data_IF_334261038127
#
_entry.id   IF_334261038127
#
_cell.length_a   1.000
_cell.length_b   1.000
_cell.length_c   1.000
_cell.angle_alpha   90.00
_cell.angle_beta   90.00
_cell.angle_gamma   90.00
#
_symmetry.space_group_name_H-M   'P 1'
#
loop_
_entity.id
_entity.type
_entity.pdbx_description
1 polymer ?
#
# COMPACT_ATOMS: atom_id res chain seq x y z
N UNK A 1 -29.57 26.22 35.57
CA UNK A 1 -28.65 25.89 34.23
C UNK A 1 -29.11 23.83 34.12
N UNK A 2 -30.04 23.58 33.92
CA UNK A 2 -30.42 22.20 33.47
C UNK A 2 -29.39 21.84 32.79
N UNK A 3 -28.74 20.41 32.81
CA UNK A 3 -27.75 19.65 31.94
C UNK A 3 -28.62 18.83 31.39
N UNK A 4 -28.79 19.02 29.79
CA UNK A 4 -29.26 17.83 29.12
C UNK A 4 -28.92 16.03 29.17
N UNK A 5 -29.74 15.56 29.48
CA UNK A 5 -29.67 14.34 29.70
C UNK A 5 -29.09 13.53 28.56
N UNK A 6 -27.60 12.83 28.44
CA UNK A 6 -27.18 11.95 27.44
C UNK A 6 -28.35 10.85 27.07
N UNK A 7 -28.30 10.68 25.81
CA UNK A 7 -29.28 9.81 25.30
C UNK A 7 -28.98 8.19 24.99
N UNK A 8 -29.77 7.54 26.15
CA UNK A 8 -29.41 5.97 26.38
C UNK A 8 -30.17 4.91 24.97
N UNK A 9 -29.32 4.15 24.73
CA UNK A 9 -29.69 3.03 23.42
C UNK A 9 -30.87 3.27 23.16
N UNK A 10 -31.93 3.10 24.57
CA UNK A 10 -33.24 2.70 24.46
C UNK A 10 -34.03 3.63 24.09
N UNK A 11 -33.80 5.07 24.35
CA UNK A 11 -34.16 6.16 23.49
C UNK A 11 -34.16 6.11 22.92
N UNK A 12 -33.01 5.91 21.90
CA UNK A 12 -33.09 5.96 20.43
C UNK A 12 -34.14 5.17 19.66
N UNK A 13 -34.29 3.76 20.15
CA UNK A 13 -35.59 3.19 19.65
C UNK A 13 -36.58 3.82 19.49
N UNK A 14 -36.72 3.84 20.38
CA UNK A 14 -38.39 4.69 20.92
C UNK A 14 -38.68 5.87 20.10
N UNK A 15 -37.36 6.79 19.96
CA UNK A 15 -37.72 8.17 19.09
C UNK A 15 -38.32 7.72 17.51
N UNK A 16 -37.27 6.44 16.96
CA UNK A 16 -37.53 6.25 15.80
C UNK A 16 -38.63 5.68 15.44
N UNK A 17 -39.59 4.70 16.93
CA UNK A 17 -40.80 4.42 16.29
C UNK A 17 -42.02 5.30 16.67
N UNK A 18 -41.24 6.31 17.49
CA UNK A 18 -42.74 7.17 16.95
C UNK A 18 -42.51 8.72 16.35
N UNK A 19 -41.51 8.64 16.35
CA UNK A 19 -41.33 9.00 14.69
C UNK A 19 -41.77 8.45 13.11
N UNK A 20 -41.69 7.68 13.21
CA UNK A 20 -42.20 6.66 11.74
C UNK A 20 -43.60 6.54 11.75
N UNK A 21 -44.40 6.36 13.05
CA UNK A 21 -46.00 6.30 12.96
C UNK A 21 -46.32 7.96 12.73
N UNK A 22 -45.29 9.00 13.60
CA UNK A 22 -45.96 10.49 12.62
C UNK A 22 -46.06 10.79 11.07
N UNK A 23 -44.64 10.01 10.52
CA UNK A 23 -44.19 10.39 9.78
C UNK A 23 -45.12 9.45 8.59
N UNK A 24 -45.67 8.20 8.79
CA UNK A 24 -46.76 7.42 7.87
C UNK A 24 -48.07 8.13 8.21
N UNK A 25 -48.85 8.67 8.99
CA UNK A 25 -49.44 9.47 9.09
C UNK A 25 -49.80 10.90 8.43
N UNK A 26 -48.33 12.10 8.84
CA UNK A 26 -48.83 13.06 8.70
C UNK A 26 -47.87 13.86 7.42
N UNK A 27 -46.92 12.20 6.88
CA UNK A 27 -45.73 13.05 5.87
C UNK A 27 -44.72 13.32 6.71
N UNK A 28 -43.56 12.59 5.49
CA UNK A 28 -42.39 13.27 5.85
C UNK A 28 -42.23 15.26 6.29
N UNK A 29 -42.52 15.71 5.53
CA UNK A 29 -42.72 17.27 5.42
C UNK A 29 -43.14 18.01 6.48
N UNK A 30 -43.75 16.91 7.30
CA UNK A 30 -44.62 17.56 8.63
C UNK A 30 -43.04 17.74 9.96
N UNK A 31 -42.23 16.66 9.62
CA UNK A 31 -40.57 17.02 10.45
C UNK A 31 -40.22 18.02 10.50
N UNK A 32 -40.11 19.15 11.68
CA UNK A 32 -38.80 20.13 11.75
C UNK A 32 -37.51 19.73 11.21
N UNK A 33 -36.38 20.51 10.14
CA UNK A 33 -35.58 20.14 9.47
C UNK A 33 -34.69 19.70 10.36
N UNK A 34 -34.63 20.00 11.97
CA UNK A 34 -33.71 19.55 12.89
C UNK A 34 -34.61 18.01 13.03
N UNK A 35 -35.41 17.58 13.49
CA UNK A 35 -36.09 16.43 13.70
C UNK A 35 -35.91 15.26 12.60
N UNK A 36 -35.43 15.87 11.34
CA UNK A 36 -35.23 15.22 10.28
C UNK A 36 -33.72 14.92 10.56
N UNK A 37 -32.83 15.32 10.68
CA UNK A 37 -30.90 15.28 10.74
C UNK A 37 -31.04 14.73 11.88
N UNK A 38 -31.91 14.65 13.34
CA UNK A 38 -31.37 13.82 14.59
C UNK A 38 -32.11 12.48 14.06
N UNK A 39 -33.86 12.45 13.14
CA UNK A 39 -33.85 11.29 12.38
C UNK A 39 -32.86 10.51 11.81
N UNK A 40 -32.40 10.83 10.85
CA UNK A 40 -31.04 9.99 9.83
C UNK A 40 -29.88 9.59 10.04
N UNK A 41 -29.09 10.86 11.68
CA UNK A 41 -28.01 10.50 12.33
C UNK A 41 -28.41 9.06 12.70
N UNK A 42 -29.54 8.96 13.67
CA UNK A 42 -29.84 7.80 14.37
C UNK A 42 -30.04 6.61 13.65
N UNK A 43 -30.66 6.79 12.40
CA UNK A 43 -30.69 5.71 11.49
C UNK A 43 -29.34 5.18 10.95
N UNK A 44 -28.66 5.86 10.75
CA UNK A 44 -27.06 6.19 10.13
C UNK A 44 -26.23 5.57 10.94
N UNK A 45 -26.21 5.62 12.54
CA UNK A 45 -25.73 5.00 13.79
C UNK A 45 -25.98 3.61 13.82
N UNK A 46 -27.40 3.35 13.65
CA UNK A 46 -28.12 1.74 13.94
C UNK A 46 -27.33 1.52 13.23
N UNK A 47 -27.71 1.37 12.11
CA UNK A 47 -27.17 0.63 10.48
C UNK A 47 -25.33 0.54 10.85
N UNK A 48 -24.70 1.58 10.71
CA UNK A 48 -23.50 1.40 10.97
C UNK A 48 -22.90 0.53 12.47
N UNK A 49 -23.59 0.72 13.08
CA UNK A 49 -23.15 -0.62 14.57
C UNK A 49 -23.17 -2.24 14.27
N UNK A 50 -24.30 -1.72 13.17
CA UNK A 50 -25.19 -3.44 12.50
C UNK A 50 -24.40 -3.54 11.57
N UNK A 51 -24.14 -2.72 10.65
CA UNK A 51 -23.42 -3.40 9.50
C UNK A 51 -21.82 -3.49 9.47
N UNK A 52 -21.04 -2.84 10.26
CA UNK A 52 -19.51 -2.77 10.48
C UNK A 52 -19.37 -4.27 11.08
N UNK A 53 -19.56 -4.78 12.33
CA UNK A 53 -19.54 -6.45 12.69
C UNK A 53 -20.02 -7.61 11.49
N UNK A 54 -21.01 -7.36 10.68
CA UNK A 54 -21.66 -8.22 9.73
C UNK A 54 -20.82 -8.27 8.84
N UNK A 55 -20.21 -7.16 7.94
CA UNK A 55 -19.35 -6.67 6.58
C UNK A 55 -18.28 -7.69 7.13
N UNK A 56 -17.72 -7.67 8.22
CA UNK A 56 -16.16 -7.81 8.90
C UNK A 56 -16.08 -9.42 9.26
N UNK A 57 -17.84 -9.81 10.03
CA UNK A 57 -17.53 -11.21 9.63
C UNK A 57 -17.68 -11.86 8.45
N UNK A 58 -18.56 -11.30 7.30
CA UNK A 58 -18.28 -12.05 6.24
C UNK A 58 -17.31 -12.42 5.24
N UNK A 59 -16.53 -10.74 5.41
CA UNK A 59 -15.05 -10.47 4.98
C UNK A 59 -13.75 -11.27 5.52
N UNK A 60 -14.43 -11.32 7.01
CA UNK A 60 -13.46 -12.33 7.61
C UNK A 60 -13.73 -14.01 7.59
N UNK A 61 -14.68 -14.08 6.98
CA UNK A 61 -15.10 -15.82 6.39
C UNK A 61 -15.02 -15.82 5.54
N UNK A 62 -14.80 -14.75 4.37
CA UNK A 62 -14.25 -15.41 3.19
C UNK A 62 -12.95 -14.87 2.93
N UNK A 63 -12.32 -14.39 3.70
CA UNK A 63 -10.90 -14.64 3.67
C UNK A 63 -10.23 -16.24 4.62
N UNK A 64 -11.17 -16.56 5.24
CA UNK A 64 -10.84 -17.47 6.12
C UNK A 64 -10.95 -18.57 5.09
N UNK A 65 -12.02 -18.99 4.39
CA UNK A 65 -11.92 -19.95 3.53
C UNK A 65 -11.30 -19.55 2.18
N UNK A 66 -10.70 -18.82 1.82
CA UNK A 66 -9.63 -18.36 1.02
C UNK A 66 -8.29 -19.06 1.06
N UNK A 67 -7.87 -18.45 2.42
CA UNK A 67 -6.76 -19.04 2.84
C UNK A 67 -6.88 -20.50 3.04
N UNK A 68 -8.52 -21.34 3.94
CA UNK A 68 -7.71 -22.69 4.57
C UNK A 68 -8.39 -23.97 3.16
N UNK A 69 -9.42 -23.64 2.68
CA UNK A 69 -10.16 -24.21 1.61
C UNK A 69 -9.53 -23.94 -0.17
N UNK A 70 -9.13 -23.01 -0.53
CA UNK A 70 -8.96 -22.78 -1.61
C UNK A 70 -7.69 -22.39 -1.86
N UNK A 71 -6.40 -22.23 -1.52
CA UNK A 71 -5.13 -21.72 -1.41
C UNK A 71 -4.93 -20.94 -2.75
N UNK A 72 -5.99 -20.53 -3.63
CA UNK A 72 -5.85 -19.33 -4.59
C UNK A 72 -5.09 -18.20 -4.09
N UNK A 73 -5.48 -17.13 -3.24
CA UNK A 73 -5.46 -16.16 -3.00
C UNK A 73 -3.74 -16.00 -2.13
N UNK A 74 -3.17 -17.20 -2.17
CA UNK A 74 -1.88 -16.82 -1.36
C UNK A 74 -0.87 -16.26 -1.82
N UNK A 75 -0.90 -17.31 -3.28
CA UNK A 75 0.50 -16.51 -4.14
C UNK A 75 0.57 -15.19 -4.60
N UNK A 76 -0.01 -14.38 -5.02
CA UNK A 76 0.10 -13.24 -5.70
C UNK A 76 0.16 -12.19 -4.46
N UNK A 77 -0.75 -11.80 -3.22
CA UNK A 77 -0.96 -11.39 -2.49
C UNK A 77 0.19 -10.85 -1.75
N UNK A 78 0.97 -12.07 -0.99
CA UNK A 78 1.57 -12.50 -0.03
C UNK A 78 3.29 -13.54 -0.58
N UNK A 79 3.31 -13.30 -2.01
CA UNK A 79 4.23 -14.38 -2.17
C UNK A 79 5.75 -13.36 -2.17
N UNK A 80 5.81 -11.76 -1.63
CA UNK A 80 6.71 -11.55 -1.38
C UNK A 80 7.01 -11.35 0.42
N UNK A 81 5.98 -11.93 1.35
CA UNK A 81 6.05 -11.91 2.82
C UNK A 81 6.39 -13.28 2.52
N UNK A 82 5.76 -14.84 1.61
CA UNK A 82 5.91 -16.42 2.32
C UNK A 82 7.16 -16.58 2.42
N UNK A 83 8.13 -16.24 1.53
CA UNK A 83 9.27 -16.67 1.47
C UNK A 83 10.63 -15.22 2.11
N UNK A 84 10.86 -15.24 3.15
CA UNK A 84 11.65 -14.10 4.08
C UNK A 84 12.83 -14.16 3.76
N UNK A 85 13.63 -15.57 3.09
CA UNK A 85 14.71 -14.94 2.53
C UNK A 85 15.15 -15.37 1.56
N UNK A 86 14.31 -15.25 0.41
CA UNK A 86 14.83 -14.87 -0.84
C UNK A 86 13.99 -13.43 -1.21
N UNK A 87 15.29 -12.41 -1.46
CA UNK A 87 14.41 -11.09 -2.24
C UNK A 87 15.48 -10.78 -3.54
N UNK A 88 14.52 -9.63 -4.77
CA UNK A 88 15.20 -9.33 -5.45
C UNK A 88 14.69 -7.93 -5.42
N UNK A 89 15.53 -7.40 -6.18
CA UNK A 89 15.78 -5.80 -6.60
C UNK A 89 15.75 -5.61 -7.99
N UNK A 90 14.61 -4.90 -8.55
CA UNK A 90 15.22 -4.66 -10.19
C UNK A 90 15.49 -3.22 -10.17
N UNK A 91 16.98 -3.10 -10.96
CA UNK A 91 17.75 -1.61 -10.81
C UNK A 91 17.59 -1.46 -12.07
N UNK A 92 17.13 -0.09 -12.84
CA UNK A 92 17.01 0.65 -13.95
C UNK A 92 18.03 1.69 -14.14
N UNK A 93 18.82 1.40 -15.22
CA UNK A 93 20.08 2.47 -15.61
C UNK A 93 19.74 2.74 -17.00
N UNK A 94 19.65 4.61 -16.85
CA UNK A 94 19.27 4.86 -17.95
C UNK A 94 20.90 5.13 -18.94
N UNK A 95 21.41 4.34 -19.73
CA UNK A 95 22.54 5.30 -20.03
C UNK A 95 22.37 6.19 -20.97
N UNK A 96 23.60 7.17 -21.25
CA UNK A 96 24.11 7.67 -22.05
C UNK A 96 23.93 8.38 -23.35
N UNK A 97 23.30 7.10 -23.96
CA UNK A 97 22.99 6.45 -25.36
C UNK A 97 21.10 6.65 -25.22
N UNK A 98 20.55 6.86 -24.31
CA UNK A 98 19.27 6.65 -24.58
C UNK A 98 18.21 5.33 -23.63
N UNK A 99 19.58 4.13 -23.96
CA UNK A 99 19.29 3.01 -23.87
C UNK A 99 18.88 2.84 -22.82
N UNK A 100 17.62 1.92 -22.20
CA UNK A 100 17.21 1.28 -20.86
C UNK A 100 17.85 -0.11 -20.27
N UNK A 101 19.21 -0.10 -19.45
CA UNK A 101 19.88 -0.84 -19.02
C UNK A 101 19.03 -1.45 -17.55
N UNK A 102 18.34 -3.09 -17.31
CA UNK A 102 17.95 -3.55 -16.30
C UNK A 102 18.46 -4.63 -15.66
N UNK A 103 19.03 -4.40 -14.51
CA UNK A 103 19.62 -5.61 -14.17
C UNK A 103 18.77 -6.10 -12.64
N UNK A 104 18.42 -7.51 -12.52
CA UNK A 104 17.62 -7.56 -11.65
C UNK A 104 18.70 -8.49 -10.62
N UNK A 105 19.32 -8.05 -9.49
CA UNK A 105 19.58 -8.32 -8.57
C UNK A 105 18.93 -9.35 -7.68
N UNK A 106 19.23 -10.60 -7.06
CA UNK A 106 18.63 -11.55 -6.14
C UNK A 106 19.90 -11.69 -4.75
N UNK A 107 18.95 -12.44 -3.58
CA UNK A 107 19.79 -12.43 -2.61
C UNK A 107 18.74 -13.55 -2.01
N UNK A 108 19.46 -14.50 -1.76
CA UNK A 108 19.41 -16.29 -1.81
C UNK A 108 18.82 -16.16 -0.15
N UNK A 109 19.63 -15.74 0.65
CA UNK A 109 19.25 -15.48 2.09
C UNK A 109 19.61 -14.28 2.92
N UNK A 110 18.52 -13.59 2.83
CA UNK A 110 18.60 -12.47 3.94
C UNK A 110 19.00 -12.53 5.32
N UNK A 111 19.55 -11.37 5.46
CA UNK A 111 20.54 -10.82 7.07
C UNK A 111 19.12 -11.19 8.11
N UNK A 112 19.75 -11.46 9.17
CA UNK A 112 18.56 -11.34 10.47
C UNK A 112 19.72 -10.14 11.09
N UNK A 113 21.15 -10.12 11.18
CA UNK A 113 21.67 -9.28 12.04
C UNK A 113 22.27 -8.34 11.48
N UNK A 114 22.33 -6.88 12.10
CA UNK A 114 23.28 -5.56 11.22
C UNK A 114 24.03 -5.29 12.35
N UNK A 115 25.71 -5.03 11.77
CA UNK A 115 26.10 -3.98 12.95
C UNK A 115 26.45 -3.05 12.37
N UNK A 116 26.96 -1.87 13.20
CA UNK A 116 27.23 -0.53 12.53
C UNK A 116 28.76 -1.04 11.75
N UNK A 117 29.03 0.02 10.32
CA UNK A 117 30.22 -0.32 9.91
C UNK A 117 31.04 0.98 10.66
N UNK A 118 32.14 0.15 11.46
CA UNK A 118 33.11 1.05 12.01
C UNK A 118 34.01 1.90 10.71
N UNK A 119 34.00 1.66 9.50
CA UNK A 119 34.49 2.32 8.61
C UNK A 119 34.18 3.70 7.69
N UNK A 120 32.52 3.25 7.62
CA UNK A 120 31.28 4.10 7.65
C UNK A 120 31.94 5.57 8.47
N UNK A 121 31.73 5.42 9.93
CA UNK A 121 32.05 6.56 11.12
C UNK A 121 33.06 6.96 10.84
N UNK A 122 34.83 6.31 10.54
CA UNK A 122 35.78 6.49 10.45
C UNK A 122 35.44 8.01 9.19
N UNK A 123 35.12 7.64 7.84
CA UNK A 123 35.33 8.54 7.09
C UNK A 123 34.96 10.21 7.39
N UNK A 124 35.66 10.84 6.60
CA UNK A 124 35.48 12.37 6.81
C UNK A 124 34.39 12.56 5.80
N UNK A 125 32.70 12.59 6.45
CA UNK A 125 31.76 13.07 6.02
C UNK A 125 32.05 14.36 4.83
N UNK A 126 32.73 14.54 4.29
CA UNK A 126 32.54 16.12 3.20
C UNK A 126 30.37 16.15 3.14
N UNK A 127 30.13 17.44 3.74
CA UNK A 127 28.91 17.61 3.49
C UNK A 127 27.81 17.68 2.53
N UNK A 128 28.58 18.12 1.18
CA UNK A 128 28.22 17.91 -0.10
C UNK A 128 27.99 16.86 -1.01
N UNK A 129 28.86 15.81 -0.83
CA UNK A 129 29.04 14.35 -1.78
C UNK A 129 27.96 13.50 -0.95
N UNK A 130 26.87 12.76 -2.47
CA UNK A 130 26.07 11.99 -1.95
C UNK A 130 26.68 10.82 -1.54
N UNK A 131 25.85 9.66 -0.51
CA UNK A 131 26.74 8.47 -0.11
C UNK A 131 26.76 7.53 -1.01
N UNK A 132 26.69 7.35 -1.91
CA UNK A 132 26.81 6.81 -2.90
C UNK A 132 28.64 6.65 -3.80
N UNK A 133 28.96 7.89 -3.86
CA UNK A 133 30.30 8.05 -3.73
C UNK A 133 31.75 7.95 -2.93
N UNK A 134 30.96 7.51 -1.71
CA UNK A 134 32.21 7.09 -0.79
C UNK A 134 32.56 6.03 -0.68
N UNK A 135 33.74 5.89 -0.26
CA UNK A 135 34.27 4.30 0.00
C UNK A 135 33.57 3.52 0.20
N UNK A 136 33.16 3.24 1.51
CA UNK A 136 32.26 3.13 2.45
C UNK A 136 30.85 3.63 2.54
N UNK A 137 29.66 3.44 1.30
CA UNK A 137 28.34 4.10 1.44
C UNK A 137 27.37 3.40 2.35
N UNK A 138 27.60 2.62 2.86
CA UNK A 138 26.64 1.56 3.52
C UNK A 138 27.14 1.95 4.98
N UNK A 139 26.24 1.96 6.16
CA UNK A 139 26.38 2.80 7.40
C UNK A 139 26.38 1.10 8.08
N UNK A 140 25.68 0.75 7.82
CA UNK A 140 25.56 -1.03 8.13
C UNK A 140 25.79 -1.87 7.43
N UNK A 141 26.59 -3.47 7.85
CA UNK A 141 27.45 -4.30 7.40
C UNK A 141 26.75 -5.37 7.97
N UNK A 142 26.82 -6.64 7.61
CA UNK A 142 26.55 -8.03 8.23
C UNK A 142 27.34 -8.11 9.37
N UNK A 143 26.54 -8.50 10.25
CA UNK A 143 27.26 -9.42 11.46
C UNK A 143 28.36 -10.14 11.28
N UNK A 144 27.55 -11.33 10.70
CA UNK A 144 28.21 -12.44 9.80
C UNK A 144 28.83 -12.40 8.32
N UNK A 145 30.39 -12.33 8.53
CA UNK A 145 31.06 -11.58 7.00
C UNK A 145 30.86 -12.57 5.92
N UNK A 146 30.28 -14.29 6.09
CA UNK A 146 29.77 -15.21 5.14
C UNK A 146 28.28 -14.94 4.86
N UNK A 147 27.84 -13.94 5.05
CA UNK A 147 26.55 -13.46 4.84
C UNK A 147 26.30 -12.24 4.23
N UNK A 148 27.51 -11.47 4.59
CA UNK A 148 27.51 -9.78 3.69
C UNK A 148 26.73 -9.86 2.57
N UNK A 149 26.06 -9.00 2.30
CA UNK A 149 25.07 -8.86 0.90
C UNK A 149 26.13 -8.41 -0.35
N UNK A 150 27.20 -7.50 0.00
CA UNK A 150 28.07 -7.76 -1.10
C UNK A 150 28.59 -8.54 -1.55
N UNK A 151 28.88 -9.75 -1.00
CA UNK A 151 29.44 -11.44 -1.36
C UNK A 151 28.28 -12.17 -1.64
N UNK A 152 27.16 -11.66 -1.19
CA UNK A 152 25.56 -12.75 -1.79
C UNK A 152 24.99 -12.49 -2.34
N UNK A 153 24.55 -11.31 -2.99
CA UNK A 153 24.11 -10.85 -4.17
C UNK A 153 24.75 -11.45 -5.29
N UNK A 154 23.45 -11.66 -6.61
CA UNK A 154 23.50 -12.46 -7.63
C UNK A 154 22.68 -11.80 -8.31
N UNK A 155 23.64 -11.09 -9.49
CA UNK A 155 22.86 -10.82 -11.27
C UNK A 155 22.17 -12.27 -11.84
N UNK A 156 21.10 -11.92 -11.21
CA UNK A 156 20.25 -13.21 -11.86
C UNK A 156 19.98 -12.66 -13.60
N UNK A 157 19.49 -11.76 -13.79
CA UNK A 157 19.07 -11.29 -14.86
C UNK A 157 19.92 -9.79 -14.79
N UNK A 158 20.06 -9.28 -16.53
CA UNK A 158 20.13 -8.40 -17.23
C UNK A 158 20.07 -8.52 -18.61
N UNK A 159 18.92 -7.22 -19.04
CA UNK A 159 18.53 -7.38 -20.47
C UNK A 159 18.83 -5.45 -21.23
N UNK A 160 18.75 -5.20 -21.72
CA UNK A 160 18.85 -3.70 -22.61
C UNK A 160 17.58 -3.99 -23.07
N UNK A 161 16.88 -2.64 -23.20
CA UNK A 161 15.70 -2.37 -23.65
C UNK A 161 16.35 -0.63 -24.45
N UNK A 162 16.57 -1.14 -25.51
CA UNK A 162 16.91 0.00 -26.78
C UNK A 162 15.90 0.90 -26.92
N UNK A 163 16.30 2.16 -27.10
CA UNK A 163 15.05 3.39 -27.68
C UNK A 163 15.07 2.92 -28.94
N UNK A 164 14.06 3.14 -29.41
CA UNK A 164 13.20 3.53 -30.56
C UNK A 164 13.29 4.66 -31.15
N UNK A 165 14.75 4.89 -32.04
CA UNK A 165 14.70 6.22 -32.56
C UNK A 165 13.14 5.85 -33.62
N UNK A 166 12.31 6.80 -33.12
CA UNK A 166 11.38 7.27 -34.10
C UNK A 166 11.63 8.13 -34.78
N UNK A 167 12.04 7.77 -36.25
CA UNK A 167 12.75 8.41 -37.22
C UNK A 167 11.60 9.56 -38.07
N UNK A 168 11.51 10.39 -37.57
CA UNK A 168 10.26 11.23 -38.07
C UNK A 168 10.97 11.79 -39.77
N UNK A 169 10.72 10.65 -40.99
CA UNK A 169 11.06 11.00 -41.81
C UNK A 169 9.91 10.69 -42.12
N UNK A 170 8.66 11.94 -42.27
CA UNK A 170 7.81 12.28 -42.42
C UNK A 170 8.23 12.37 -44.14
N UNK A 171 8.05 11.52 -45.12
CA UNK A 171 7.56 11.46 -46.26
C UNK A 171 7.59 13.06 -46.86
N UNK A 172 8.37 13.84 -47.11
CA UNK A 172 8.63 14.62 -48.16
C UNK A 172 8.56 14.16 -49.74
N UNK A 173 8.01 13.26 -50.25
CA UNK A 173 7.36 13.29 -51.23
C UNK A 173 6.29 13.36 -51.78
N UNK A 174 6.64 14.53 -53.25
CA UNK A 174 6.14 14.63 -54.73
C UNK A 174 4.89 14.76 -54.50
N UNK A 175 4.09 15.79 -54.45
CA UNK A 175 2.48 15.92 -55.19
C UNK A 175 3.25 16.72 -56.43
N UNK A 176 3.29 16.21 -57.36
CA UNK A 176 3.29 16.35 -59.06
C UNK A 176 2.34 15.74 -59.79
N UNK A 177 1.32 16.44 -59.63
CA UNK A 177 0.55 15.70 -60.76
C UNK A 177 -0.79 16.69 -60.89
#
# INVERSE_FOLDING_TARGET
>A
MSKAPYPSFEDSSRVMAVTRNTICKNGMDSLSRGGAIIYYASVFLYFWVFLTPVVSLVFGRYLYICINWLHIHFDEAFSSLRIANYKSFTRFHINNKGDLEVFTLAVDKVLKEWKLDPKWDGEPKQHQEPSYLWKFPSKWRAASPNQDPVNTVRIIDQFVIETEKHDSKLTKGDVNQ
#
